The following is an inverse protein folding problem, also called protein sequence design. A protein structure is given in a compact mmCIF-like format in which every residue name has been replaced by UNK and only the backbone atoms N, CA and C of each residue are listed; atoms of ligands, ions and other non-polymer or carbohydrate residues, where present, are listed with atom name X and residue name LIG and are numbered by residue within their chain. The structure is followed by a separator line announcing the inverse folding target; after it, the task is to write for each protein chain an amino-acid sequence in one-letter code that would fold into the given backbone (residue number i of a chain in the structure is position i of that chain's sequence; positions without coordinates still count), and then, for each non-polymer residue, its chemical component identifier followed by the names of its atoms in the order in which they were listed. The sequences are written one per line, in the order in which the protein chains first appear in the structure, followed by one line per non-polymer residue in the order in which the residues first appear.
data_IF_343415749480
#
_entry.id   IF_343415749480
#
_cell.length_a   1.000
_cell.length_b   1.000
_cell.length_c   1.000
_cell.angle_alpha   90.00
_cell.angle_beta   90.00
_cell.angle_gamma   90.00
#
_symmetry.space_group_name_H-M   'P 1'
#
loop_
_entity.id
_entity.type
_entity.pdbx_description
1 polymer ?
#
# COMPACT_ATOMS: atom_id res chain seq x y z
N UNK A 1 -2.14 2.98 -11.41
CA UNK A 1 -2.38 3.27 -12.57
C UNK A 1 -1.40 4.08 -13.60
N UNK A 2 -0.85 5.27 -12.69
CA UNK A 2 0.18 6.04 -13.48
C UNK A 2 1.65 6.38 -12.46
N UNK A 3 1.57 5.71 -11.44
CA UNK A 3 3.07 5.43 -10.49
C UNK A 3 2.72 7.08 -9.71
N UNK A 4 1.86 7.42 -9.80
CA UNK A 4 1.98 9.10 -9.21
C UNK A 4 1.98 9.74 -9.79
N UNK A 5 2.33 9.86 -11.40
CA UNK A 5 3.54 10.96 -11.67
C UNK A 5 2.08 12.22 -12.13
N UNK A 6 1.25 11.30 -12.55
CA UNK A 6 -0.86 12.35 -12.69
C UNK A 6 -1.37 11.64 -12.15
N UNK A 7 -2.64 12.23 -11.14
CA UNK A 7 -3.53 11.57 -11.21
C UNK A 7 -4.69 10.96 -11.78
N UNK A 8 -5.00 9.73 -11.26
CA UNK A 8 -5.95 8.74 -12.80
C UNK A 8 -6.17 7.52 -11.77
N UNK A 9 -7.72 7.45 -12.00
CA UNK A 9 -8.56 6.28 -11.18
C UNK A 9 -8.95 5.45 -12.86
N UNK A 10 -9.55 4.25 -12.84
CA UNK A 10 -9.87 3.61 -13.43
C UNK A 10 -10.54 2.49 -12.45
N UNK A 11 -11.96 2.31 -13.05
CA UNK A 11 -12.88 1.04 -12.81
C UNK A 11 -13.43 0.51 -13.73
N UNK A 12 -12.85 -0.89 -13.70
CA UNK A 12 -12.97 -2.13 -14.90
C UNK A 12 -14.67 -2.96 -14.23
N UNK A 13 -15.51 -2.84 -15.04
CA UNK A 13 -16.58 -3.80 -14.52
C UNK A 13 -16.99 -4.75 -15.53
N UNK A 14 -17.28 -6.11 -15.19
CA UNK A 14 -17.83 -6.73 -16.20
C UNK A 14 -19.01 -6.28 -17.14
N UNK A 15 -19.38 -6.51 -18.19
CA UNK A 15 -20.26 -6.39 -18.83
C UNK A 15 -21.90 -6.14 -18.63
N UNK A 16 -22.01 -7.81 -17.92
CA UNK A 16 -23.20 -7.96 -17.43
C UNK A 16 -23.56 -6.95 -16.37
N UNK A 17 -22.53 -6.37 -15.42
CA UNK A 17 -23.16 -4.91 -14.38
C UNK A 17 -23.10 -4.25 -15.22
N UNK A 18 -22.43 -3.80 -16.38
CA UNK A 18 -22.87 -2.15 -16.90
C UNK A 18 -23.76 -2.29 -17.66
N UNK A 19 -24.50 -3.26 -17.88
CA UNK A 19 -25.84 -3.45 -18.81
C UNK A 19 -27.19 -3.70 -17.91
N UNK A 20 -26.47 -3.99 -16.60
CA UNK A 20 -27.47 -4.04 -15.65
C UNK A 20 -28.37 -2.65 -15.42
N UNK A 21 -27.14 -2.06 -15.35
CA UNK A 21 -27.35 -0.53 -14.48
C UNK A 21 -27.56 0.45 -15.50
N UNK A 22 -27.51 0.15 -16.85
CA UNK A 22 -27.88 0.71 -18.12
C UNK A 22 -29.57 0.27 -18.55
N UNK A 23 -29.68 -0.88 -18.27
CA UNK A 23 -31.39 -1.19 -18.57
C UNK A 23 -32.08 -0.33 -17.29
N UNK A 24 -31.68 -0.12 -15.99
CA UNK A 24 -31.97 0.32 -14.64
C UNK A 24 -32.42 1.68 -15.13
N UNK A 25 -31.52 2.51 -16.06
CA UNK A 25 -31.43 3.44 -16.46
C UNK A 25 -32.65 4.40 -16.84
N UNK A 26 -32.59 5.52 -17.10
CA UNK A 26 -33.90 5.81 -18.14
C UNK A 26 -33.80 6.03 -19.17
N UNK A 27 -34.78 5.81 -20.17
CA UNK A 27 -35.05 5.64 -21.41
C UNK A 27 -34.36 7.08 -21.93
N UNK A 28 -33.36 6.26 -22.67
CA UNK A 28 -32.46 7.83 -23.44
C UNK A 28 -31.35 8.20 -22.97
N UNK A 29 -30.86 8.01 -21.46
CA UNK A 29 -29.95 7.66 -21.21
C UNK A 29 -28.99 7.73 -22.12
N UNK A 30 -27.48 7.82 -22.49
CA UNK A 30 -26.52 8.13 -23.37
C UNK A 30 -25.28 6.91 -22.86
N UNK A 31 -25.32 7.45 -21.58
CA UNK A 31 -24.29 6.74 -21.22
C UNK A 31 -24.71 6.25 -19.53
N UNK A 32 -23.79 5.50 -19.14
CA UNK A 32 -24.23 5.86 -17.54
C UNK A 32 -23.84 7.30 -16.84
N UNK A 33 -24.57 7.62 -16.13
CA UNK A 33 -24.92 8.41 -15.34
C UNK A 33 -23.43 9.31 -14.19
N UNK A 34 -22.77 9.56 -14.66
CA UNK A 34 -21.43 9.90 -13.74
C UNK A 34 -20.81 11.43 -14.77
N UNK A 35 -19.76 12.02 -13.77
CA UNK A 35 -19.45 13.37 -14.28
C UNK A 35 -17.94 12.81 -15.01
N UNK A 36 -18.17 13.15 -16.58
CA UNK A 36 -17.26 12.81 -17.20
C UNK A 36 -15.96 14.00 -17.73
N UNK A 37 -15.96 14.80 -17.09
CA UNK A 37 -15.43 15.83 -17.50
C UNK A 37 -13.84 15.89 -17.14
N UNK A 38 -13.25 15.27 -16.43
CA UNK A 38 -11.94 14.80 -16.47
C UNK A 38 -12.02 13.58 -16.65
N UNK A 39 -12.46 12.79 -17.46
CA UNK A 39 -12.38 11.43 -18.06
C UNK A 39 -11.28 11.65 -19.36
N UNK A 40 -10.22 10.84 -19.19
CA UNK A 40 -9.54 10.67 -20.75
C UNK A 40 -8.92 11.56 -20.77
N UNK A 41 -8.51 11.91 -20.01
CA UNK A 41 -7.16 12.94 -19.91
C UNK A 41 -5.92 12.89 -20.47
N UNK A 42 -5.80 13.26 -21.94
CA UNK A 42 -4.61 12.58 -22.90
C UNK A 42 -3.04 12.25 -22.27
N UNK A 43 -2.96 13.11 -21.65
CA UNK A 43 -2.05 13.09 -20.27
C UNK A 43 -1.35 11.92 -19.29
N UNK A 44 -3.04 11.84 -18.77
CA UNK A 44 -2.90 10.75 -18.11
C UNK A 44 -2.52 9.45 -18.26
N UNK A 45 -3.65 9.18 -19.64
CA UNK A 45 -3.70 7.72 -20.34
C UNK A 45 -2.57 7.92 -21.11
N UNK A 46 -1.56 8.45 -21.27
CA UNK A 46 -0.19 8.21 -22.16
C UNK A 46 0.57 7.99 -20.69
N UNK A 47 0.91 8.35 -19.69
CA UNK A 47 1.61 7.86 -18.54
C UNK A 47 1.17 6.79 -18.30
N UNK A 48 -0.38 6.45 -18.47
CA UNK A 48 -0.96 5.21 -17.43
C UNK A 48 -0.63 4.25 -18.68
N UNK A 49 -0.14 4.10 -19.46
CA UNK A 49 -0.45 2.99 -20.96
C UNK A 49 1.66 3.07 -20.87
N UNK A 50 2.41 4.30 -20.78
CA UNK A 50 3.79 4.01 -20.66
C UNK A 50 4.18 3.12 -19.19
N UNK A 51 3.14 3.06 -17.95
CA UNK A 51 3.46 2.28 -17.00
C UNK A 51 3.27 1.15 -17.37
N UNK A 52 2.12 0.49 -18.23
CA UNK A 52 1.68 -0.65 -18.20
C UNK A 52 2.70 -1.18 -19.40
N UNK A 53 3.49 -0.57 -20.25
CA UNK A 53 4.85 -1.29 -20.88
C UNK A 53 6.11 -1.66 -20.04
N UNK A 54 6.17 -0.79 -19.10
CA UNK A 54 7.16 -0.97 -18.51
C UNK A 54 6.93 -2.23 -17.48
N UNK A 55 5.43 -2.61 -17.01
CA UNK A 55 4.94 -3.65 -15.65
C UNK A 55 5.45 -4.96 -16.83
N UNK A 56 5.28 -4.55 -18.12
CA UNK A 56 5.04 -5.85 -18.70
C UNK A 56 6.51 -5.93 -19.15
N UNK A 57 7.33 -5.20 -20.00
CA UNK A 57 8.62 -5.44 -20.29
C UNK A 57 9.90 -5.89 -19.46
N UNK A 58 9.21 -4.97 -18.17
CA UNK A 58 10.46 -5.34 -17.27
C UNK A 58 9.75 -6.66 -16.31
N UNK A 59 8.73 -7.02 -16.48
CA UNK A 59 8.46 -8.60 -15.62
C UNK A 59 7.64 -8.28 -14.13
N UNK A 60 7.50 -6.74 -14.04
CA UNK A 60 7.50 -6.57 -12.56
C UNK A 60 6.50 -7.22 -11.27
N UNK A 61 5.46 -7.66 -11.87
CA UNK A 61 4.45 -8.39 -11.54
C UNK A 61 5.24 -9.69 -10.76
N UNK A 62 6.30 -10.17 -11.72
CA UNK A 62 6.96 -11.85 -11.44
C UNK A 62 8.02 -11.47 -10.80
N UNK A 63 8.45 -10.39 -10.61
CA UNK A 63 9.43 -10.31 -10.03
C UNK A 63 9.07 -9.62 -8.28
N UNK A 64 7.94 -9.12 -8.70
CA UNK A 64 7.20 -8.57 -6.87
C UNK A 64 6.78 -10.15 -6.30
N UNK A 65 6.21 -10.91 -6.94
CA UNK A 65 6.09 -12.28 -6.85
C UNK A 65 7.18 -12.99 -6.24
N UNK A 66 8.36 -13.11 -6.45
CA UNK A 66 9.72 -13.74 -6.19
C UNK A 66 9.98 -13.16 -5.03
N UNK A 67 10.00 -11.91 -4.84
CA UNK A 67 10.62 -11.22 -3.80
C UNK A 67 9.33 -11.21 -2.03
N UNK A 68 8.43 -11.38 -2.80
CA UNK A 68 7.06 -11.44 -1.72
C UNK A 68 7.17 -12.60 -0.77
N UNK A 69 8.24 -13.58 -1.09
CA UNK A 69 8.12 -14.57 0.98
C UNK A 69 9.67 -14.03 1.41
N UNK A 70 10.24 -13.25 0.57
CA UNK A 70 11.53 -12.59 1.83
C UNK A 70 10.91 -11.54 2.11
N UNK A 71 10.15 -10.62 1.30
CA UNK A 71 9.59 -9.57 2.19
C UNK A 71 8.66 -9.64 3.77
N UNK A 72 8.02 -10.56 3.51
CA UNK A 72 6.83 -11.17 4.44
C UNK A 72 7.95 -11.98 5.54
N UNK A 73 8.17 -12.89 5.25
CA UNK A 73 9.52 -13.37 6.19
C UNK A 73 10.47 -12.45 7.01
N UNK A 74 10.85 -10.77 6.29
CA UNK A 74 11.60 -10.07 6.91
C UNK A 74 10.41 -9.42 7.93
N UNK A 75 9.30 -9.21 7.46
CA UNK A 75 8.36 -8.39 8.12
C UNK A 75 7.41 -9.37 9.38
N UNK A 76 7.48 -10.83 9.04
CA UNK A 76 7.22 -11.71 10.58
C UNK A 76 8.04 -11.81 11.29
N UNK A 77 9.39 -11.52 11.24
CA UNK A 77 10.33 -11.23 11.94
C UNK A 77 10.73 -10.44 13.01
N UNK A 78 9.67 -9.39 13.07
CA UNK A 78 8.93 -8.28 13.87
C UNK A 78 8.37 -8.65 15.11
N UNK A 79 7.43 -10.06 14.85
CA UNK A 79 6.46 -10.30 16.04
C UNK A 79 6.86 -10.50 17.53
N UNK A 80 8.48 -10.90 17.43
CA UNK A 80 9.30 -11.06 18.70
C UNK A 80 9.45 -9.37 19.52
N UNK A 81 9.41 -8.37 19.01
CA UNK A 81 8.82 -7.34 19.44
C UNK A 81 7.69 -6.76 20.61
N UNK A 82 7.56 -6.76 21.66
CA UNK A 82 6.58 -6.93 22.81
C UNK A 82 5.35 -5.58 22.63
N UNK A 83 5.55 -4.81 21.67
CA UNK A 83 4.52 -3.95 21.57
C UNK A 83 3.69 -4.29 19.75
N UNK A 84 4.39 -4.90 19.19
CA UNK A 84 3.91 -5.83 18.07
C UNK A 84 2.40 -6.90 18.74
N UNK A 85 1.22 -6.95 18.30
CA UNK A 85 0.08 -7.34 18.55
C UNK A 85 -0.08 -8.59 17.54
N UNK A 86 -0.18 -8.28 16.60
CA UNK A 86 -0.30 -8.88 14.92
C UNK A 86 0.55 -8.57 14.15
N UNK A 87 0.97 -9.65 12.66
CA UNK A 87 1.65 -8.99 11.47
C UNK A 87 0.61 -10.00 10.85
N UNK A 88 0.58 -9.21 9.51
CA UNK A 88 -0.75 -9.65 8.34
C UNK A 88 0.30 -9.21 7.31
N UNK A 89 0.09 -10.09 5.83
CA UNK A 89 0.82 -9.63 4.70
C UNK A 89 0.01 -10.53 3.67
N UNK A 90 0.57 -9.90 2.44
CA UNK A 90 0.25 -10.42 1.38
C UNK A 90 0.77 -9.77 0.51
N UNK A 91 1.49 -10.56 -0.70
CA UNK A 91 2.53 -10.13 -1.37
C UNK A 91 3.34 -9.04 -1.19
N UNK A 92 3.70 -8.34 -1.92
CA UNK A 92 4.93 -7.03 -1.50
C UNK A 92 3.69 -5.90 -0.61
N UNK A 93 2.84 -6.35 0.31
CA UNK A 93 2.38 -5.39 1.51
C UNK A 93 2.19 -5.75 2.66
N UNK A 94 2.02 -5.41 3.71
CA UNK A 94 2.15 -6.31 5.30
C UNK A 94 1.64 -5.05 6.27
N UNK A 95 1.17 -5.55 7.03
CA UNK A 95 0.38 -4.37 8.31
C UNK A 95 1.08 -5.24 9.31
N UNK A 96 1.33 -4.30 10.25
CA UNK A 96 1.64 -4.41 11.55
C UNK A 96 0.87 -3.81 12.31
N UNK A 97 0.19 -4.47 13.07
CA UNK A 97 -0.69 -3.86 14.32
C UNK A 97 0.00 -3.82 15.48
N UNK A 98 -0.22 -2.55 15.99
CA UNK A 98 0.70 -1.85 17.53
C UNK A 98 -0.37 -2.21 18.40
N UNK A 99 -0.28 -2.53 20.07
CA UNK A 99 -0.58 -2.89 21.00
C UNK A 99 -1.34 -1.52 21.44
N UNK A 100 -2.33 -1.84 22.26
CA UNK A 100 -3.22 -0.74 22.35
C UNK A 100 -2.89 -0.27 23.73
N UNK A 101 -2.12 0.74 23.95
CA UNK A 101 -1.69 0.94 25.30
C UNK A 101 -2.48 2.84 26.14
N UNK A 102 -3.20 3.22 24.91
CA UNK A 102 -3.59 4.58 25.24
C UNK A 102 -4.94 4.63 23.94
N UNK A 103 -4.98 5.48 23.95
CA UNK A 103 -6.53 6.49 23.61
C UNK A 103 -6.16 5.39 21.97
N UNK A 104 -7.38 5.04 21.06
CA UNK A 104 -7.12 4.14 19.66
C UNK A 104 -6.62 5.70 18.55
N UNK A 105 -5.21 4.89 17.66
CA UNK A 105 -4.89 5.85 16.94
C UNK A 105 -3.45 6.32 17.10
N UNK A 106 -3.73 6.67 18.76
CA UNK A 106 -2.41 7.21 18.97
C UNK A 106 -1.04 5.99 19.26
N UNK A 107 -1.50 5.16 19.34
CA UNK A 107 -0.24 4.12 19.76
C UNK A 107 0.59 3.97 18.44
N UNK A 108 0.10 3.72 16.79
CA UNK A 108 0.24 4.11 15.89
C UNK A 108 0.67 4.83 14.80
N UNK A 109 0.74 6.39 15.58
CA UNK A 109 1.11 7.19 15.32
C UNK A 109 2.50 7.99 15.83
N UNK A 110 2.65 7.34 17.20
CA UNK A 110 3.28 7.73 17.84
C UNK A 110 4.72 6.40 17.39
N UNK A 111 4.40 5.16 17.33
CA UNK A 111 5.39 4.30 16.62
C UNK A 111 5.38 4.46 15.02
N UNK A 112 4.81 4.97 14.47
CA UNK A 112 5.36 5.69 13.21
C UNK A 112 6.44 6.94 13.08
N UNK A 113 6.04 7.82 14.01
CA UNK A 113 7.24 9.08 13.88
C UNK A 113 8.58 7.89 14.30
N UNK A 114 8.31 7.23 15.71
CA UNK A 114 9.73 6.56 16.21
C UNK A 114 10.44 6.18 14.67
N UNK A 115 9.78 5.32 13.97
CA UNK A 115 9.99 4.87 12.74
C UNK A 115 10.87 5.47 11.71
N UNK A 116 10.13 6.81 11.81
CA UNK A 116 10.21 7.79 10.58
C UNK A 116 11.88 8.42 10.99
N UNK A 117 11.93 8.19 12.11
CA UNK A 117 13.26 9.21 12.92
C UNK A 117 14.41 7.96 12.99
N UNK A 118 14.21 6.76 12.54
CA UNK A 118 14.51 5.86 12.13
C UNK A 118 15.27 5.26 11.19
N UNK A 119 14.45 6.48 10.02
CA UNK A 119 14.86 6.64 8.85
C UNK A 119 13.78 5.82 7.98
N UNK A 120 13.15 5.55 8.13
CA UNK A 120 11.94 4.60 7.13
C UNK A 120 10.11 5.35 7.61
N UNK A 121 9.62 5.75 6.59
CA UNK A 121 8.21 6.03 6.21
C UNK A 121 7.75 5.47 5.53
N UNK A 122 6.33 5.11 5.79
CA UNK A 122 5.25 4.62 5.48
C UNK A 122 3.48 5.02 6.20
N UNK A 123 2.66 4.36 5.55
CA UNK A 123 1.24 4.97 6.11
C UNK A 123 0.40 3.79 7.12
N UNK A 124 0.45 5.11 8.45
CA UNK A 124 -0.11 4.50 9.76
C UNK A 124 -1.48 4.68 9.31
N UNK A 125 -2.25 3.90 9.85
CA UNK A 125 -4.12 3.82 10.14
C UNK A 125 -4.33 3.39 11.18
N UNK A 126 -5.04 3.97 11.87
CA UNK A 126 -5.38 4.08 13.69
C UNK A 126 -3.85 3.41 13.98
N UNK A 127 -3.92 1.91 14.33
CA UNK A 127 -3.01 1.43 15.24
C UNK A 127 -2.06 0.44 14.36
N UNK A 128 -2.61 0.50 13.08
CA UNK A 128 -1.63 -0.10 11.63
C UNK A 128 -0.97 0.97 11.22
N UNK A 129 0.46 0.11 11.24
CA UNK A 129 1.71 0.15 10.06
C UNK A 129 1.46 -0.49 9.14
N UNK A 130 1.53 0.12 7.83
CA UNK A 130 1.09 -0.16 6.37
C UNK A 130 2.41 -0.44 5.82
N UNK A 131 2.77 -1.34 5.38
CA UNK A 131 4.08 -1.56 4.98
C UNK A 131 3.90 -2.09 3.60
N UNK A 132 4.70 -1.24 2.35
CA UNK A 132 4.09 -1.69 0.98
C UNK A 132 5.75 -0.98 0.42
N UNK A 133 6.67 -1.95 0.11
CA UNK A 133 7.98 -1.62 -0.96
C UNK A 133 7.83 -1.44 -2.14
N UNK A 134 8.21 -0.23 -3.32
CA UNK A 134 8.16 -0.52 -4.47
C UNK A 134 8.15 -2.14 -5.02
N UNK A 135 7.92 -2.79 -5.83
CA UNK A 135 7.77 -3.57 -6.67
C UNK A 135 9.20 -4.00 -7.47
N UNK A 136 10.09 -2.97 -7.48
CA UNK A 136 11.61 -2.89 -7.87
C UNK A 136 12.46 -2.68 -6.96
N UNK A 137 12.44 -3.20 -5.53
CA UNK A 137 12.85 -3.24 -4.65
C UNK A 137 13.88 -4.42 -4.55
N UNK A 138 14.86 -4.29 -4.15
CA UNK A 138 15.67 -5.37 -4.48
C UNK A 138 15.86 -6.04 -2.84
N UNK A 139 16.34 -7.36 -2.20
CA UNK A 139 16.82 -7.76 -1.03
C UNK A 139 17.16 -6.45 -0.08
N UNK A 140 18.80 -6.21 -0.42
CA UNK A 140 19.14 -4.83 0.25
C UNK A 140 18.14 -3.74 0.77
N UNK A 141 17.21 -3.01 -0.24
CA UNK A 141 16.25 -2.51 0.54
C UNK A 141 15.28 -3.13 1.28
N UNK A 142 14.65 -4.70 1.08
CA UNK A 142 13.61 -4.65 2.20
C UNK A 142 14.88 -4.96 3.53
N UNK A 143 16.19 -5.21 3.52
CA UNK A 143 16.54 -5.82 4.91
C UNK A 143 17.07 -4.11 4.96
N UNK A 144 17.19 -3.10 4.55
CA UNK A 144 17.15 -1.89 5.42
C UNK A 144 15.55 -1.30 5.90
N UNK A 145 14.62 -1.50 5.38
CA UNK A 145 13.52 -1.48 5.71
C UNK A 145 12.99 -2.32 7.07
N UNK A 146 13.62 -3.58 7.43
CA UNK A 146 13.15 -4.43 8.28
C UNK A 146 13.99 -3.72 9.32
N UNK A 147 15.33 -3.44 8.91
CA UNK A 147 16.36 -2.85 10.31
C UNK A 147 15.76 -1.56 10.73
N UNK A 148 15.03 -0.82 10.19
CA UNK A 148 14.77 0.32 10.37
C UNK A 148 13.39 0.31 11.12
N UNK A 149 12.59 -0.83 10.28
CA UNK A 149 11.36 -0.68 11.34
C UNK A 149 11.70 -1.63 12.95
N UNK A 150 12.37 -2.42 12.38
CA UNK A 150 12.81 -3.12 13.56
C UNK A 150 13.57 -2.04 15.19
N UNK A 151 14.46 -0.94 14.34
CA UNK A 151 14.97 0.08 15.29
C UNK A 151 13.95 0.92 15.96
N UNK A 152 13.19 1.54 14.96
CA UNK A 152 12.01 2.48 15.08
C UNK A 152 11.17 1.60 16.67
N UNK A 153 10.59 0.71 15.97
CA UNK A 153 9.21 0.09 16.76
C UNK A 153 9.88 -0.17 18.26
N UNK A 154 11.62 -0.57 18.59
CA UNK A 154 12.29 -0.71 19.40
C UNK A 154 12.18 0.50 20.64
N UNK A 155 12.78 1.89 19.82
CA UNK A 155 12.69 2.72 20.04
C UNK A 155 11.01 3.30 21.23
N UNK A 156 10.31 3.27 20.36
CA UNK A 156 8.81 3.41 20.81
C UNK A 156 8.64 2.41 21.90
N UNK A 157 9.10 1.10 21.82
CA UNK A 157 8.47 0.37 22.84
C UNK A 157 9.21 0.73 24.31
N UNK A 158 10.51 0.65 23.81
CA UNK A 158 11.58 1.76 25.13
C UNK A 158 10.68 2.50 25.83
N UNK A 159 10.08 3.96 25.24
CA UNK A 159 10.07 5.22 25.76
C UNK A 159 8.48 4.82 26.07
N UNK A 160 7.82 3.77 26.13
CA UNK A 160 6.51 3.30 26.83
C UNK A 160 6.79 2.85 28.22
N UNK A 161 7.80 2.51 28.16
CA UNK A 161 8.34 1.83 29.83
C UNK A 161 9.42 2.88 30.83
N UNK A 162 9.29 4.16 29.95
CA UNK A 162 9.83 5.14 30.84
C UNK A 162 8.81 6.08 31.22
#
# INVERSE_FOLDING_TARGET
TTNGIVPMGAVAVKEEIYDTVMEASPKGTVELFHGYTYSGIPISVAAALAVQDIFEKEDIFNRAKDMSSYFLDGLFSLKDIDVVDNIRGYGMMGGIDIKLNTKPGKAGFECFKACYEAGVNFKATGDALIIAPMFISEKKHIDEIIDKLRTGITNYSKNLKN
#
